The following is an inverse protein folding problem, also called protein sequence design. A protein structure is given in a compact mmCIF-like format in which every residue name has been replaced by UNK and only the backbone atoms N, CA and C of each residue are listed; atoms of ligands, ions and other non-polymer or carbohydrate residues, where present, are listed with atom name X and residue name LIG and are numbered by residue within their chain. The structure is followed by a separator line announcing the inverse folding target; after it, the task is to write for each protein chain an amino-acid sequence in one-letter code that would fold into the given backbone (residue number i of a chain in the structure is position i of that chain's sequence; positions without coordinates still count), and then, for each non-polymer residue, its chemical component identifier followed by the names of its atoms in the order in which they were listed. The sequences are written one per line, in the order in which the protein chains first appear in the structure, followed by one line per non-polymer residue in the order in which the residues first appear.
data_IF_001733376837
#
_entry.id   IF_001733376837
#
_cell.length_a   1.000
_cell.length_b   1.000
_cell.length_c   1.000
_cell.angle_alpha   90.00
_cell.angle_beta   90.00
_cell.angle_gamma   90.00
#
_symmetry.space_group_name_H-M   'P 1'
#
loop_
_entity.id
_entity.type
_entity.pdbx_description
1 polymer ?
#
# COMPACT_ATOMS: atom_id res chain seq x y z
N UNK A 1 22.10 43.91 -13.73
CA UNK A 1 21.12 43.19 -14.45
C UNK A 1 21.70 41.16 -13.93
N UNK A 2 23.01 41.22 -14.14
CA UNK A 2 23.66 39.94 -14.32
C UNK A 2 23.60 39.14 -12.48
N UNK A 3 23.48 39.93 -11.90
CA UNK A 3 23.58 39.67 -10.28
C UNK A 3 22.07 39.00 -10.43
N UNK A 4 21.04 39.71 -10.68
CA UNK A 4 20.07 39.30 -10.60
C UNK A 4 19.28 38.14 -11.39
N UNK A 5 20.37 37.97 -12.03
CA UNK A 5 20.26 36.65 -13.42
C UNK A 5 20.69 35.65 -12.41
N UNK A 6 21.98 35.69 -11.64
CA UNK A 6 22.78 34.51 -10.89
C UNK A 6 21.65 34.17 -9.73
N UNK A 7 21.33 35.41 -8.92
CA UNK A 7 20.23 35.06 -8.00
C UNK A 7 18.83 34.04 -8.39
N UNK A 8 18.58 34.25 -9.71
CA UNK A 8 17.38 33.57 -10.20
C UNK A 8 17.65 32.06 -10.10
N UNK A 9 19.42 32.03 -11.20
CA UNK A 9 19.35 30.31 -11.92
C UNK A 9 19.58 29.70 -10.11
N UNK A 10 20.30 30.29 -9.59
CA UNK A 10 20.21 29.77 -7.98
C UNK A 10 19.03 29.41 -7.35
N UNK A 11 17.78 30.30 -7.53
CA UNK A 11 16.66 29.94 -6.61
C UNK A 11 16.09 29.01 -6.87
N UNK A 12 15.88 28.96 -8.93
CA UNK A 12 15.58 27.88 -9.87
C UNK A 12 16.42 26.31 -9.31
N UNK A 13 17.58 26.43 -9.22
CA UNK A 13 18.52 24.79 -9.03
C UNK A 13 17.73 24.43 -7.45
N UNK A 14 17.77 25.70 -6.61
CA UNK A 14 17.36 25.11 -5.12
C UNK A 14 15.71 24.60 -5.70
N UNK A 15 15.03 24.96 -6.10
CA UNK A 15 13.33 24.32 -6.66
C UNK A 15 13.34 23.60 -7.43
N UNK A 16 14.70 22.79 -8.16
CA UNK A 16 14.36 21.69 -9.17
C UNK A 16 15.05 21.00 -7.80
N UNK A 17 16.06 21.10 -6.68
CA UNK A 17 16.54 20.12 -6.23
C UNK A 17 15.42 19.43 -5.06
N UNK A 18 14.60 20.96 -4.82
CA UNK A 18 13.40 20.43 -3.58
C UNK A 18 12.45 19.54 -4.43
N UNK A 19 12.35 19.43 -5.65
CA UNK A 19 11.00 19.39 -6.54
C UNK A 19 11.88 17.80 -6.90
N UNK A 20 13.20 17.51 -7.03
CA UNK A 20 13.67 16.02 -7.53
C UNK A 20 13.42 15.36 -6.37
N UNK A 21 14.00 16.01 -4.83
CA UNK A 21 13.74 15.28 -3.77
C UNK A 21 12.75 14.78 -3.28
N UNK A 22 11.37 15.82 -3.69
CA UNK A 22 10.14 15.50 -3.13
C UNK A 22 9.70 14.34 -3.69
N UNK A 23 9.94 14.36 -5.49
CA UNK A 23 9.47 13.32 -6.19
C UNK A 23 10.01 11.61 -6.07
N UNK A 24 11.54 11.66 -5.34
CA UNK A 24 12.01 10.60 -5.68
C UNK A 24 11.50 10.02 -3.96
N UNK A 25 11.46 10.82 -2.72
CA UNK A 25 10.65 10.67 -1.46
C UNK A 25 9.62 10.16 -1.74
N UNK A 26 8.39 10.46 -2.59
CA UNK A 26 7.04 10.17 -2.79
C UNK A 26 6.97 8.75 -2.62
N UNK A 27 6.00 8.03 -1.76
CA UNK A 27 6.25 6.68 -1.02
C UNK A 27 5.27 5.98 -2.04
N UNK A 28 4.64 6.50 -3.12
CA UNK A 28 3.60 5.82 -4.13
C UNK A 28 4.49 5.56 -5.26
N UNK A 29 6.13 6.03 -5.48
CA UNK A 29 6.95 5.70 -6.25
C UNK A 29 7.82 4.31 -6.08
N UNK A 30 7.80 4.72 -4.10
CA UNK A 30 8.47 3.29 -3.76
C UNK A 30 7.40 1.76 -4.03
N UNK A 31 5.84 2.41 -3.75
CA UNK A 31 5.29 1.06 -4.56
C UNK A 31 5.38 0.32 -5.89
N UNK A 32 5.42 1.41 -6.49
CA UNK A 32 5.87 1.44 -8.00
C UNK A 32 6.91 0.65 -8.14
N UNK A 33 7.69 0.88 -7.95
CA UNK A 33 9.18 0.36 -7.82
C UNK A 33 9.41 -1.16 -7.61
N UNK A 34 8.71 -1.05 -6.20
CA UNK A 34 8.37 -2.12 -6.14
C UNK A 34 7.72 -3.71 -6.59
N UNK A 35 6.96 -3.08 -7.55
CA UNK A 35 5.74 -3.74 -7.67
C UNK A 35 6.54 -4.01 -9.52
N UNK A 36 7.43 -3.38 -9.56
CA UNK A 36 8.30 -3.32 -11.14
C UNK A 36 9.07 -4.78 -10.90
N UNK A 37 9.61 -4.65 -9.25
CA UNK A 37 10.44 -5.75 -8.81
C UNK A 37 9.89 -6.92 -8.69
N UNK A 38 8.51 -7.20 -8.11
CA UNK A 38 7.91 -8.18 -7.77
C UNK A 38 8.26 -8.36 -6.44
N UNK A 39 8.73 -7.24 -5.61
CA UNK A 39 8.93 -7.37 -4.27
C UNK A 39 7.53 -6.68 -3.51
N UNK A 40 7.67 -7.06 -1.92
CA UNK A 40 6.52 -6.59 -0.94
C UNK A 40 7.22 -5.44 -0.93
N UNK A 41 5.58 -4.40 -0.59
CA UNK A 41 5.65 -3.00 -0.41
C UNK A 41 4.00 -2.52 0.21
N UNK A 42 4.17 -2.25 1.53
CA UNK A 42 2.56 -1.91 1.98
C UNK A 42 2.46 -0.26 1.92
N UNK A 43 1.81 0.32 1.21
CA UNK A 43 1.51 1.88 1.26
C UNK A 43 0.38 2.28 1.73
N UNK A 44 0.18 2.76 2.75
CA UNK A 44 -0.53 3.04 3.67
C UNK A 44 -0.45 4.56 4.32
N UNK A 45 -1.69 5.18 4.07
CA UNK A 45 -1.77 6.38 4.96
C UNK A 45 -2.31 6.63 6.18
N UNK A 46 -1.26 6.08 7.21
CA UNK A 46 -2.49 6.01 8.87
C UNK A 46 -3.28 6.82 8.93
N UNK A 47 -3.15 8.18 8.70
CA UNK A 47 -3.68 9.73 9.24
C UNK A 47 -4.68 9.69 8.59
N UNK A 48 -5.21 8.92 7.75
CA UNK A 48 -6.74 9.07 6.92
C UNK A 48 -6.79 7.38 6.73
N UNK A 49 -7.96 7.33 7.77
CA UNK A 49 -8.13 5.56 7.61
C UNK A 49 -9.78 5.56 6.32
N UNK A 50 -9.70 7.05 6.05
CA UNK A 50 -10.96 7.08 4.41
C UNK A 50 -9.73 5.98 3.67
N UNK A 51 -8.86 6.24 3.44
CA UNK A 51 -8.21 5.94 2.19
C UNK A 51 -7.51 4.39 1.97
N UNK A 52 -8.00 3.79 1.31
CA UNK A 52 -7.37 2.40 1.20
C UNK A 52 -5.89 2.14 0.97
N UNK A 53 -5.04 1.33 1.54
CA UNK A 53 -4.20 1.27 0.83
C UNK A 53 -3.35 -0.06 -0.12
N UNK A 54 -2.38 0.11 -0.16
CA UNK A 54 -2.12 -0.34 -1.52
C UNK A 54 -0.92 -1.60 -0.88
N UNK A 55 -1.09 -3.15 -1.54
CA UNK A 55 0.31 -3.92 -1.39
C UNK A 55 0.67 -3.99 -2.89
N UNK A 56 1.85 -4.12 -3.01
CA UNK A 56 2.39 -4.79 -4.02
C UNK A 56 3.04 -6.01 -3.12
N UNK A 57 2.85 -7.27 -3.70
CA UNK A 57 2.83 -8.53 -3.68
C UNK A 57 3.95 -9.67 -4.82
N UNK A 58 4.73 -10.11 -5.22
CA UNK A 58 5.34 -10.84 -6.57
C UNK A 58 4.81 -10.43 -7.96
N UNK A 59 4.59 -8.93 -8.20
CA UNK A 59 3.66 -8.13 -9.39
C UNK A 59 2.56 -8.08 -8.89
N UNK A 60 1.78 -8.25 -8.06
CA UNK A 60 0.49 -8.34 -8.23
C UNK A 60 0.53 -7.06 -7.15
N UNK A 61 -0.69 -6.02 -7.89
CA UNK A 61 -1.20 -4.98 -6.33
C UNK A 61 -2.51 -5.86 -5.82
N UNK A 62 -2.51 -5.17 -4.51
CA UNK A 62 -3.90 -5.43 -4.16
C UNK A 62 -4.53 -4.13 -3.12
N UNK A 63 -5.63 -3.80 -2.94
CA UNK A 63 -6.16 -3.01 -2.04
C UNK A 63 -6.42 -3.28 -1.12
N UNK A 64 -6.38 -2.64 0.15
CA UNK A 64 -7.22 -3.02 1.39
C UNK A 64 -7.97 -2.00 1.77
N UNK A 65 -9.30 -1.88 2.12
CA UNK A 65 -10.42 -0.87 1.99
C UNK A 65 -10.61 -1.15 3.74
N UNK A 66 -10.71 0.38 4.59
CA UNK A 66 -10.71 -0.33 6.13
C UNK A 66 -12.26 0.43 6.42
N UNK A 67 -12.87 -0.21 7.79
CA UNK A 67 -14.06 0.33 8.16
C UNK A 67 -13.58 0.10 9.67
N UNK A 68 -14.01 1.56 9.79
CA UNK A 68 -14.07 2.02 11.15
C UNK A 68 -15.13 1.96 12.14
N UNK A 69 -14.64 0.66 13.58
CA UNK A 69 -15.87 0.14 15.00
C UNK A 69 -15.52 0.93 15.44
N UNK A 70 -16.18 0.61 16.85
CA UNK A 70 -15.48 0.80 18.25
C UNK A 70 -15.16 -0.68 18.67
N UNK A 71 -14.35 -0.39 19.33
CA UNK A 71 -13.83 -1.51 20.07
C UNK A 71 -14.44 -0.64 21.49
N UNK A 72 -14.14 -1.60 22.60
CA UNK A 72 -14.19 -1.54 23.64
C UNK A 72 -13.07 -0.37 24.67
N UNK A 73 -12.07 0.35 23.60
CA UNK A 73 -11.66 1.25 23.94
C UNK A 73 -10.98 2.44 23.08
N UNK A 74 -11.52 2.36 21.95
CA UNK A 74 -11.42 4.03 20.64
C UNK A 74 -12.13 3.39 19.71
N UNK A 75 -11.90 3.92 18.99
CA UNK A 75 -12.24 4.50 17.27
C UNK A 75 -11.11 3.50 16.60
N UNK A 76 -11.41 2.15 15.81
CA UNK A 76 -10.04 1.54 15.57
C UNK A 76 -10.72 1.07 14.19
N UNK A 77 -9.90 0.55 13.64
CA UNK A 77 -10.36 -0.52 12.15
C UNK A 77 -10.28 -1.40 12.94
N UNK A 78 -11.88 -2.18 12.15
CA UNK A 78 -11.97 -3.20 12.89
C UNK A 78 -12.41 -4.01 12.04
N UNK A 79 -12.93 -3.92 10.46
CA UNK A 79 -12.87 -4.94 9.56
C UNK A 79 -12.27 -4.34 7.98
N UNK A 80 -11.48 -5.20 7.42
CA UNK A 80 -10.43 -4.61 6.49
C UNK A 80 -11.13 -5.61 5.19
N UNK A 81 -11.27 -5.03 4.32
CA UNK A 81 -11.97 -5.76 3.24
C UNK A 81 -10.53 -5.67 1.67
N UNK A 82 -9.78 -7.08 1.07
CA UNK A 82 -8.54 -7.18 0.69
C UNK A 82 -9.41 -7.68 -1.11
N UNK A 83 -9.01 -6.54 -1.80
CA UNK A 83 -8.72 -7.23 -3.24
C UNK A 83 -7.68 -7.34 -4.31
N UNK A 84 -7.09 -8.02 -5.25
CA UNK A 84 -5.94 -7.34 -6.26
C UNK A 84 -6.92 -6.72 -7.70
N UNK A 85 -6.17 -5.51 -7.51
CA UNK A 85 -6.68 -4.87 -8.82
C UNK A 85 -6.99 -5.70 -10.00
N UNK A 86 -6.04 -6.64 -10.34
CA UNK A 86 -5.89 -7.32 -11.46
C UNK A 86 -5.89 -9.14 -11.01
N UNK A 87 -6.82 -9.64 -11.44
CA UNK A 87 -6.95 -11.13 -10.87
C UNK A 87 -6.44 -12.36 -11.78
N UNK A 88 -5.99 -11.64 -12.70
CA UNK A 88 -5.49 -12.53 -14.01
C UNK A 88 -3.79 -12.90 -13.34
N UNK A 89 -3.56 -11.80 -12.27
CA UNK A 89 -1.95 -12.06 -11.88
C UNK A 89 -1.77 -12.76 -10.75
N UNK A 90 -2.85 -13.12 -10.07
CA UNK A 90 -2.89 -14.47 -9.14
C UNK A 90 -2.29 -15.44 -9.26
N UNK A 91 -2.18 -16.11 -11.08
CA UNK A 91 -1.51 -17.15 -10.58
C UNK A 91 -0.06 -17.50 -10.74
N UNK A 92 0.11 -18.31 -10.15
CA UNK A 92 1.38 -18.56 -9.44
C UNK A 92 1.13 -18.32 -7.88
N UNK A 93 0.52 -17.54 -7.30
CA UNK A 93 0.42 -17.18 -5.92
C UNK A 93 -0.18 -18.83 -5.18
N UNK A 94 0.23 -18.83 -4.33
CA UNK A 94 0.21 -20.53 -3.14
C UNK A 94 -0.89 -19.79 -2.24
N UNK A 95 -1.06 -20.01 -1.29
CA UNK A 95 -2.38 -20.08 0.14
C UNK A 95 -1.18 -19.33 0.99
N UNK A 96 0.08 -19.82 1.27
CA UNK A 96 1.13 -19.19 2.25
C UNK A 96 1.39 -17.73 1.62
N UNK A 97 1.15 -17.26 0.59
CA UNK A 97 1.34 -16.10 0.06
C UNK A 97 0.56 -15.02 0.31
N UNK A 98 -0.76 -15.60 0.11
CA UNK A 98 -1.77 -15.00 1.08
C UNK A 98 -1.82 -14.58 2.64
N UNK A 99 -1.49 -16.04 3.18
CA UNK A 99 -1.09 -16.18 4.93
C UNK A 99 -0.26 -14.93 5.30
N UNK A 100 0.73 -14.67 4.07
CA UNK A 100 1.65 -13.83 4.31
C UNK A 100 1.24 -12.59 4.35
N UNK A 101 0.77 -12.07 3.39
CA UNK A 101 -0.40 -10.97 2.87
C UNK A 101 -1.10 -10.37 4.21
N UNK A 102 -1.51 -11.66 5.05
CA UNK A 102 -2.88 -11.47 6.14
C UNK A 102 -2.05 -11.30 7.30
N UNK A 103 -0.85 -11.70 7.50
CA UNK A 103 0.17 -10.95 8.93
C UNK A 103 0.18 -9.72 8.97
N UNK A 104 1.11 -9.67 7.28
CA UNK A 104 1.69 -7.93 7.12
C UNK A 104 0.56 -7.09 7.54
N UNK A 105 -0.44 -7.45 6.97
CA UNK A 105 -1.79 -6.40 7.39
C UNK A 105 -1.82 -6.48 8.81
N UNK A 106 -2.40 -7.77 9.57
CA UNK A 106 -2.32 -7.35 11.06
C UNK A 106 -1.39 -7.37 12.07
N UNK A 107 0.05 -6.82 11.28
CA UNK A 107 0.97 -6.17 11.88
C UNK A 107 0.82 -4.85 11.99
N UNK A 108 -0.34 -3.97 11.33
CA UNK A 108 -0.26 -2.71 11.05
C UNK A 108 -2.00 -2.60 11.87
N UNK A 109 -2.56 -3.67 11.76
CA UNK A 109 -4.47 -3.77 12.07
C UNK A 109 -4.53 -4.88 12.83
N UNK A 110 -4.19 -4.94 14.16
CA UNK A 110 -3.82 -6.07 14.64
C UNK A 110 -5.87 -6.61 15.19
N UNK A 111 -6.34 -5.30 15.53
CA UNK A 111 -7.92 -6.08 15.74
C UNK A 111 -8.56 -5.55 14.78
N UNK A 112 -7.85 -5.80 13.60
CA UNK A 112 -9.34 -5.67 12.48
C UNK A 112 -9.16 -7.06 11.73
N UNK A 113 -10.69 -7.24 11.28
CA UNK A 113 -10.82 -8.93 10.62
C UNK A 113 -10.55 -8.62 8.89
N UNK A 114 -10.01 -9.76 8.40
CA UNK A 114 -9.61 -9.18 6.88
C UNK A 114 -10.26 -10.10 6.09
N UNK A 115 -10.94 -9.88 5.23
CA UNK A 115 -12.19 -10.11 4.22
C UNK A 115 -11.26 -10.32 2.79
N UNK A 116 -10.63 -11.52 2.52
CA UNK A 116 -10.42 -11.76 1.32
C UNK A 116 -11.46 -11.82 0.22
N UNK A 117 -11.69 -10.84 -0.55
CA UNK A 117 -12.71 -10.84 -1.87
C UNK A 117 -12.77 -11.97 -2.74
N UNK A 118 -13.65 -12.77 -3.48
CA UNK A 118 -13.32 -13.18 -4.45
C UNK A 118 -12.30 -13.08 -5.44
N UNK A 119 -11.51 -13.49 -6.76
CA UNK A 119 -11.45 -15.34 -5.98
C UNK A 119 -10.32 -15.94 -5.04
N UNK A 120 -9.97 -15.15 -4.46
CA UNK A 120 -9.07 -15.12 -3.39
C UNK A 120 -9.63 -16.04 -2.02
N UNK A 121 -10.92 -15.68 -1.30
CA UNK A 121 -11.70 -16.14 -0.52
C UNK A 121 -12.18 -17.70 -0.79
N UNK A 122 -12.19 -17.80 -1.76
CA UNK A 122 -12.20 -19.79 -2.22
C UNK A 122 -10.68 -20.04 -1.77
N UNK A 123 -10.30 -19.86 -2.60
CA UNK A 123 -8.76 -20.58 -1.85
C UNK A 123 -8.56 -21.12 -0.87
N UNK A 124 -8.72 -19.53 0.35
CA UNK A 124 -8.32 -19.44 1.43
C UNK A 124 -9.36 -20.26 2.31
N UNK A 125 -10.91 -20.25 1.95
CA UNK A 125 -11.09 -21.43 2.94
C UNK A 125 -10.86 -22.90 2.38
N UNK A 126 -10.90 -23.41 0.90
CA UNK A 126 -10.45 -24.58 1.09
C UNK A 126 -9.08 -24.72 1.66
N UNK A 127 -8.28 -24.40 1.95
CA UNK A 127 -7.10 -24.95 2.78
C UNK A 127 -6.75 -24.39 4.25
N UNK A 128 -8.19 -24.04 4.85
CA UNK A 128 -8.50 -24.07 5.99
C UNK A 128 -9.27 -25.08 6.66
N UNK A 129 -9.39 -26.12 6.07
CA UNK A 129 -10.53 -27.15 5.90
C UNK A 129 -9.45 -28.19 5.87
#
# INVERSE_FOLDING_TARGET
MIILLRVVIFAFIIYLIYKTVKFILDPKRKLEAAHEQRKYYFYDTHENIRKNFLITYNGVMFEGEKYLGTTDRSFEVVSIFVWPRNTDLLQGLSYEDFVFIENEIKLRYPDAEIDWKSPIKELLKKNRN
#
